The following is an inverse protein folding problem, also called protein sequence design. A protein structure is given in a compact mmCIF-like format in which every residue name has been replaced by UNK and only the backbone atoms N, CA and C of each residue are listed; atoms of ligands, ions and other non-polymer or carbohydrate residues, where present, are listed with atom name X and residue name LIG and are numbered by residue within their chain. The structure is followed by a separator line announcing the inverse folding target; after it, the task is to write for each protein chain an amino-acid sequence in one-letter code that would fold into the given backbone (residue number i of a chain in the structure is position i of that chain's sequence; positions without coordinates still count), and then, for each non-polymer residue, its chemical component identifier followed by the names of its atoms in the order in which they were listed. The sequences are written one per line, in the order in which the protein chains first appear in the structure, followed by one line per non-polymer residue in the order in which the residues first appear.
data_IF_597776396584
#
_entry.id   IF_597776396584
#
_cell.length_a   1.000
_cell.length_b   1.000
_cell.length_c   1.000
_cell.angle_alpha   90.00
_cell.angle_beta   90.00
_cell.angle_gamma   90.00
#
_symmetry.space_group_name_H-M   'P 1'
#
loop_
_entity.id
_entity.type
_entity.pdbx_description
1 polymer ?
#
# COMPACT_ATOMS: atom_id res chain seq x y z
N UNK A 1 -10.22 23.50 32.34
CA UNK A 1 -8.88 23.40 32.18
C UNK A 1 -8.58 21.78 32.28
N UNK A 2 -8.83 21.47 30.97
CA UNK A 2 -8.64 19.84 30.78
C UNK A 2 -7.33 18.98 31.14
N UNK A 3 -7.16 18.42 32.32
CA UNK A 3 -5.53 18.15 32.13
C UNK A 3 -5.84 16.26 32.00
N UNK A 4 -5.97 16.25 30.38
CA UNK A 4 -5.45 15.45 30.08
C UNK A 4 -4.08 14.44 30.55
N UNK A 5 -3.91 13.34 31.52
CA UNK A 5 -2.83 12.67 32.05
C UNK A 5 -1.57 12.67 31.26
N UNK A 6 -0.45 12.75 31.57
CA UNK A 6 0.77 12.43 30.38
C UNK A 6 0.68 11.37 29.57
N UNK A 7 0.76 9.86 30.56
CA UNK A 7 0.18 9.04 30.40
C UNK A 7 -0.69 8.00 29.35
N UNK A 8 -1.68 9.40 29.13
CA UNK A 8 -3.26 8.66 28.32
C UNK A 8 -2.60 9.58 26.74
N UNK A 9 -1.78 10.33 26.82
CA UNK A 9 -1.65 11.20 25.97
C UNK A 9 -0.47 10.33 24.43
N UNK A 10 0.56 9.26 25.04
CA UNK A 10 1.44 8.73 25.41
C UNK A 10 0.86 7.36 24.33
N UNK A 11 0.04 6.57 25.60
CA UNK A 11 -0.47 5.33 25.00
C UNK A 11 -1.48 5.68 23.45
N UNK A 12 -2.09 6.79 23.38
CA UNK A 12 -2.90 6.91 22.18
C UNK A 12 -2.04 7.21 20.93
N UNK A 13 -0.96 7.91 21.03
CA UNK A 13 0.34 8.47 20.08
C UNK A 13 0.81 6.72 19.16
N UNK A 14 1.06 6.09 20.14
CA UNK A 14 1.37 4.31 20.48
C UNK A 14 0.50 4.14 19.70
N UNK A 15 -0.66 3.61 20.21
CA UNK A 15 -1.66 3.23 19.33
C UNK A 15 -1.82 3.30 17.62
N UNK A 16 -2.28 5.00 17.69
CA UNK A 16 -2.16 5.45 16.18
C UNK A 16 -1.29 5.16 15.32
N UNK A 17 0.30 4.92 15.82
CA UNK A 17 1.19 4.46 14.99
C UNK A 17 1.19 3.12 14.25
N UNK A 18 0.84 2.69 15.67
CA UNK A 18 0.55 0.69 15.05
C UNK A 18 -0.30 0.65 13.83
N UNK A 19 -1.43 0.99 14.03
CA UNK A 19 -2.73 1.07 13.25
C UNK A 19 -2.11 1.56 11.68
N UNK A 20 -1.50 3.13 11.77
CA UNK A 20 -0.63 3.00 10.68
C UNK A 20 0.54 2.47 9.56
N UNK A 21 1.36 1.73 10.62
CA UNK A 21 2.13 1.31 9.80
C UNK A 21 1.55 -0.34 9.51
N UNK A 22 0.41 -0.74 10.41
CA UNK A 22 -0.54 -1.60 9.90
C UNK A 22 -0.81 -1.94 8.65
N UNK A 23 -1.38 -0.13 8.06
CA UNK A 23 -2.52 -0.33 6.60
C UNK A 23 -0.98 0.10 5.92
N UNK A 24 0.06 0.82 6.09
CA UNK A 24 1.23 1.05 5.12
C UNK A 24 1.42 -0.43 4.89
N UNK A 25 1.98 -1.63 5.67
CA UNK A 25 2.34 -2.94 5.35
C UNK A 25 1.38 -3.85 4.03
N UNK A 26 0.01 -3.70 4.78
CA UNK A 26 -1.26 -3.96 4.67
C UNK A 26 -1.31 -3.37 3.02
N UNK A 27 -1.28 -2.47 2.33
CA UNK A 27 -1.32 -1.30 1.36
C UNK A 27 -0.25 -1.70 0.55
N UNK A 28 0.99 -2.15 0.81
CA UNK A 28 2.70 -1.67 -0.13
C UNK A 28 1.93 -3.89 -0.58
N UNK A 29 1.49 -4.55 0.36
CA UNK A 29 0.91 -5.90 -0.35
C UNK A 29 0.19 -5.81 -0.93
N UNK A 30 -1.29 -5.33 -0.52
CA UNK A 30 -2.17 -5.76 -1.14
C UNK A 30 -2.16 -4.91 -2.44
N UNK A 31 -1.56 -3.73 -3.15
CA UNK A 31 -1.19 -3.04 -3.73
C UNK A 31 -0.51 -3.82 -5.06
N UNK A 32 0.77 -4.59 -4.26
CA UNK A 32 1.64 -5.58 -5.09
C UNK A 32 0.28 -6.94 -5.63
N UNK A 33 -0.03 -7.25 -5.07
CA UNK A 33 -0.86 -8.95 -5.34
C UNK A 33 -1.90 -8.17 -6.19
N UNK A 34 -2.81 -6.95 -6.23
CA UNK A 34 -3.36 -6.26 -7.52
C UNK A 34 -2.53 -6.27 -8.55
N UNK A 35 -1.68 -5.47 -8.71
CA UNK A 35 -0.63 -5.01 -9.52
C UNK A 35 -0.64 -6.58 -10.66
N UNK A 36 0.44 -7.58 -9.56
CA UNK A 36 0.38 -9.33 -9.89
C UNK A 36 -0.50 -9.75 -10.30
N UNK A 37 -1.72 -9.45 -9.75
CA UNK A 37 -2.62 -10.33 -10.47
C UNK A 37 -3.32 -9.73 -11.90
N UNK A 38 -3.02 -8.51 -11.82
CA UNK A 38 -3.99 -7.06 -13.02
C UNK A 38 -3.27 -7.63 -14.12
N UNK A 39 -1.52 -7.00 -14.10
CA UNK A 39 -0.51 -6.79 -15.32
C UNK A 39 -0.03 -7.73 -15.38
N UNK A 40 0.06 -8.89 -14.16
CA UNK A 40 1.06 -9.82 -14.73
C UNK A 40 0.35 -10.83 -14.96
N UNK A 41 -0.86 -11.20 -14.54
CA UNK A 41 -1.18 -12.71 -14.87
C UNK A 41 -2.84 -12.24 -15.54
N UNK A 42 -3.59 -11.38 -15.55
CA UNK A 42 -5.18 -11.42 -16.57
C UNK A 42 -4.86 -11.13 -17.60
N UNK A 43 -4.08 -9.58 -17.70
CA UNK A 43 -3.81 -8.57 -18.94
C UNK A 43 -2.28 -9.06 -19.79
N UNK A 44 -1.31 -9.58 -18.75
CA UNK A 44 0.04 -10.16 -19.09
C UNK A 44 0.53 -9.01 -19.79
N UNK A 45 0.65 -7.71 -19.24
CA UNK A 45 1.60 -6.40 -20.17
C UNK A 45 2.62 -6.68 -19.42
N UNK A 46 3.21 -6.81 -18.15
CA UNK A 46 4.26 -6.98 -17.80
C UNK A 46 4.53 -8.30 -16.89
N UNK A 47 6.09 -8.53 -16.28
CA UNK A 47 6.08 -9.80 -15.40
C UNK A 47 7.27 -8.81 -14.78
N UNK A 48 7.61 -9.26 -13.13
CA UNK A 48 8.47 -9.28 -12.20
C UNK A 48 9.62 -8.47 -12.76
N UNK A 49 10.02 -9.94 -14.31
CA UNK A 49 11.30 -9.49 -14.77
C UNK A 49 10.69 -9.91 -15.98
N UNK A 50 11.29 -9.62 -16.93
CA UNK A 50 11.11 -9.69 -18.09
C UNK A 50 11.99 -10.60 -18.60
N UNK A 51 11.70 -12.04 -19.17
CA UNK A 51 12.04 -13.04 -19.14
C UNK A 51 11.89 -13.04 -20.51
N UNK A 52 11.04 -13.08 -21.02
CA UNK A 52 10.06 -13.19 -22.30
C UNK A 52 9.88 -12.28 -23.17
N UNK A 53 10.49 -10.93 -23.40
CA UNK A 53 10.37 -9.37 -23.81
C UNK A 53 11.33 -9.90 -24.66
N UNK A 54 11.25 -10.55 -25.25
CA UNK A 54 12.03 -10.57 -26.86
C UNK A 54 11.56 -11.36 -27.92
N UNK A 55 11.98 -10.92 -29.47
CA UNK A 55 11.51 -12.35 -30.03
C UNK A 55 11.72 -13.42 -30.22
N UNK A 56 11.31 -14.22 -30.76
CA UNK A 56 11.55 -15.67 -30.27
C UNK A 56 11.55 -16.15 -28.46
N UNK A 57 10.88 -15.45 -27.58
CA UNK A 57 10.95 -15.83 -26.29
C UNK A 57 9.70 -17.99 -26.20
N UNK A 58 11.10 -18.17 -25.64
CA UNK A 58 10.46 -19.65 -25.32
C UNK A 58 9.50 -20.25 -24.26
N UNK A 59 8.78 -21.29 -24.27
CA UNK A 59 8.19 -21.82 -23.11
C UNK A 59 9.00 -21.84 -21.73
N UNK A 60 10.47 -21.95 -21.77
CA UNK A 60 11.09 -21.68 -20.53
C UNK A 60 11.56 -20.49 -19.88
N UNK A 61 11.00 -19.68 -21.31
CA UNK A 61 11.44 -18.15 -20.41
C UNK A 61 9.97 -17.50 -19.73
N UNK A 62 9.09 -17.89 -20.29
CA UNK A 62 7.50 -17.74 -19.60
C UNK A 62 7.67 -18.43 -18.49
N UNK A 63 8.16 -19.83 -18.45
CA UNK A 63 8.30 -20.37 -17.02
C UNK A 63 8.87 -19.46 -15.90
N UNK A 64 10.26 -18.98 -16.22
CA UNK A 64 10.91 -17.86 -15.37
C UNK A 64 9.96 -16.81 -14.82
N UNK A 65 9.34 -16.18 -15.71
CA UNK A 65 8.83 -14.83 -15.40
C UNK A 65 7.07 -15.52 -14.41
N UNK A 66 6.84 -16.63 -14.63
CA UNK A 66 5.74 -17.03 -13.62
C UNK A 66 6.43 -17.44 -12.33
N UNK A 67 7.25 -18.10 -12.51
CA UNK A 67 8.39 -18.64 -11.17
C UNK A 67 8.50 -16.86 -10.57
N UNK A 68 9.61 -15.48 -10.95
CA UNK A 68 9.89 -14.61 -10.37
C UNK A 68 8.57 -13.97 -9.89
N UNK A 69 6.95 -14.09 -10.66
CA UNK A 69 6.26 -13.58 -10.21
C UNK A 69 5.41 -14.24 -9.03
N UNK A 70 5.61 -14.87 -9.10
CA UNK A 70 5.26 -16.00 -8.12
C UNK A 70 5.90 -15.73 -6.44
N UNK A 71 7.13 -16.10 -6.52
CA UNK A 71 8.13 -15.40 -5.49
C UNK A 71 7.53 -13.49 -5.14
N UNK A 72 7.09 -12.65 -6.08
CA UNK A 72 6.45 -11.40 -6.17
C UNK A 72 5.55 -11.38 -5.50
N UNK A 73 4.25 -13.01 -5.55
CA UNK A 73 3.06 -12.66 -4.70
C UNK A 73 3.33 -12.94 -3.54
N UNK A 74 4.22 -14.36 -3.73
CA UNK A 74 4.54 -14.74 -1.98
C UNK A 74 5.10 -13.55 -0.94
N UNK A 75 5.98 -12.54 -1.46
CA UNK A 75 6.82 -11.54 -0.41
C UNK A 75 5.17 -10.52 -0.32
N UNK A 76 4.54 -9.87 -1.56
CA UNK A 76 3.29 -9.26 -1.25
C UNK A 76 2.27 -9.54 -0.59
N UNK A 77 2.02 -11.05 -0.71
CA UNK A 77 1.13 -11.69 0.34
C UNK A 77 1.77 -11.75 1.72
N UNK A 78 2.97 -12.17 2.31
CA UNK A 78 3.34 -11.54 3.37
C UNK A 78 3.48 -10.46 4.17
N UNK A 79 3.64 -9.56 3.56
CA UNK A 79 3.19 -8.23 3.60
C UNK A 79 1.80 -7.90 4.10
N UNK A 80 1.34 -8.15 2.93
CA UNK A 80 -0.39 -8.18 3.42
C UNK A 80 -0.67 -8.72 4.76
N UNK A 81 -0.08 -9.89 4.84
CA UNK A 81 -0.67 -10.86 6.38
C UNK A 81 -0.04 -10.55 7.37
N UNK A 82 1.23 -9.93 7.29
CA UNK A 82 1.84 -8.77 8.23
C UNK A 82 1.32 -7.44 8.39
N UNK A 83 0.21 -6.84 7.71
CA UNK A 83 -0.09 -5.64 7.69
C UNK A 83 -1.34 -6.04 8.02
N UNK A 84 -2.13 -7.33 8.30
CA UNK A 84 -3.18 -7.78 8.92
C UNK A 84 -3.43 -8.30 11.12
N UNK A 85 -2.09 -9.18 10.61
CA UNK A 85 -1.56 -9.64 12.03
C UNK A 85 -0.79 -8.00 12.79
N UNK A 86 -0.63 -6.92 12.42
CA UNK A 86 0.04 -6.05 13.49
C UNK A 86 -1.48 -5.21 13.68
N UNK A 87 -2.34 -5.15 12.72
CA UNK A 87 -3.60 -4.33 12.39
C UNK A 87 -4.60 -4.94 13.90
N UNK A 88 -4.12 -6.49 13.71
CA UNK A 88 -5.21 -7.57 14.70
C UNK A 88 -4.35 -7.30 16.15
N UNK A 89 -3.21 -7.04 16.22
CA UNK A 89 -2.72 -6.99 17.48
C UNK A 89 -2.83 -5.38 18.41
N UNK A 90 -2.50 -4.56 17.37
CA UNK A 90 -3.09 -3.26 17.47
C UNK A 90 -4.75 -3.39 18.16
N UNK A 91 -5.56 -3.91 17.37
CA UNK A 91 -7.12 -3.82 18.26
C UNK A 91 -6.90 -4.74 19.55
N UNK A 92 -6.15 -6.01 19.97
CA UNK A 92 -6.55 -6.43 20.79
C UNK A 92 -5.69 -5.88 21.88
N UNK A 93 -5.05 -4.68 21.49
CA UNK A 93 -4.06 -4.15 23.04
C UNK A 93 -4.96 -2.64 23.33
N UNK A 94 -5.85 -3.08 23.02
CA UNK A 94 -7.13 -1.68 23.23
C UNK A 94 -6.78 -0.31 22.72
N UNK A 95 -6.95 -0.38 21.26
CA UNK A 95 -6.71 1.10 20.44
C UNK A 95 -8.56 1.56 20.78
N UNK A 96 -8.79 1.67 21.92
CA UNK A 96 -9.94 3.17 22.02
C UNK A 96 -9.77 4.41 21.03
N UNK A 97 -10.84 4.20 20.41
CA UNK A 97 -11.31 5.58 19.91
C UNK A 97 -10.23 6.22 18.62
N UNK A 98 -9.65 5.55 17.93
CA UNK A 98 -9.37 5.65 16.38
C UNK A 98 -10.62 6.26 15.54
N UNK A 99 -10.30 7.20 14.55
CA UNK A 99 -11.13 7.43 13.37
C UNK A 99 -10.60 5.79 12.42
N UNK A 100 -12.02 4.93 12.00
CA UNK A 100 -11.66 4.40 11.08
C UNK A 100 -11.23 4.86 9.90
N UNK A 101 -11.46 5.72 9.76
CA UNK A 101 -10.83 6.42 8.18
C UNK A 101 -8.56 6.02 8.66
N UNK A 102 -8.07 6.29 9.35
CA UNK A 102 -7.08 5.64 9.72
C UNK A 102 -6.33 5.05 9.21
N UNK A 103 -7.14 3.21 9.23
CA UNK A 103 -6.54 2.25 8.48
C UNK A 103 -6.26 2.11 6.79
N UNK A 104 -7.56 2.91 6.37
CA UNK A 104 -7.62 2.69 4.97
C UNK A 104 -7.00 3.93 4.00
N UNK A 105 -6.83 4.81 5.03
CA UNK A 105 -5.66 6.28 4.56
C UNK A 105 -4.30 5.83 4.84
N UNK A 106 -3.58 5.22 5.35
CA UNK A 106 -2.43 4.50 5.66
C UNK A 106 -2.49 3.37 4.46
N UNK A 107 -3.75 2.41 4.32
CA UNK A 107 -3.23 1.62 3.32
C UNK A 107 -2.91 1.84 1.64
N UNK A 108 -3.95 3.03 1.64
CA UNK A 108 -3.61 4.17 0.34
C UNK A 108 -2.02 4.67 0.33
N UNK A 109 -1.51 5.03 1.57
CA UNK A 109 -0.53 5.36 1.01
C UNK A 109 0.75 4.27 0.98
N UNK A 110 0.35 3.02 1.61
CA UNK A 110 0.91 1.80 1.26
C UNK A 110 1.35 1.31 -0.33
N UNK A 111 0.17 1.35 -1.07
CA UNK A 111 0.34 1.11 -2.00
C UNK A 111 0.61 2.70 -2.76
N UNK A 112 0.13 3.49 -2.70
CA UNK A 112 0.80 4.56 -3.44
C UNK A 112 2.67 4.61 -3.37
N UNK A 113 3.04 4.12 -2.32
CA UNK A 113 4.40 4.48 -1.80
C UNK A 113 5.09 3.06 -2.75
N UNK A 114 4.03 2.07 -2.78
CA UNK A 114 4.73 0.78 -3.59
C UNK A 114 4.88 1.04 -5.22
N UNK A 115 3.64 1.91 -5.65
CA UNK A 115 3.95 2.24 -7.33
C UNK A 115 4.84 3.19 -7.55
N UNK A 116 5.03 3.93 -6.90
CA UNK A 116 6.39 5.14 -6.42
C UNK A 116 7.55 4.59 -6.86
N UNK A 117 7.78 3.46 -5.67
CA UNK A 117 8.97 2.52 -5.58
C UNK A 117 9.42 1.37 -7.04
N UNK A 118 8.24 1.09 -7.32
CA UNK A 118 8.25 0.46 -7.85
C UNK A 118 8.20 1.11 -9.72
N UNK A 119 7.72 1.52 -9.80
CA UNK A 119 7.36 2.39 -11.17
C UNK A 119 9.11 3.47 -11.30
N UNK A 120 9.65 4.32 -10.20
CA UNK A 120 10.66 4.73 -10.16
C UNK A 120 11.99 3.77 -10.57
N UNK A 121 12.05 3.16 -9.54
CA UNK A 121 13.17 1.73 -10.09
C UNK A 121 13.33 0.94 -10.85
N UNK A 122 11.53 0.42 -11.28
CA UNK A 122 11.76 -0.43 -12.17
C UNK A 122 11.69 -0.09 -13.87
N UNK A 123 10.95 0.50 -13.32
CA UNK A 123 10.68 1.16 -15.09
C UNK A 123 11.40 2.38 -15.71
N UNK A 124 11.98 3.47 -14.54
CA UNK A 124 12.88 4.42 -14.76
C UNK A 124 14.31 4.05 -14.73
N UNK A 125 14.23 3.88 -13.40
CA UNK A 125 16.17 3.53 -13.24
C UNK A 125 16.51 2.24 -13.46
N UNK A 126 16.14 1.18 -13.87
CA UNK A 126 16.50 -0.23 -14.19
C UNK A 126 15.60 -0.61 -15.43
N UNK A 127 14.64 0.12 -16.05
CA UNK A 127 14.53 -0.54 -17.17
C UNK A 127 13.76 -1.47 -17.30
N UNK A 128 13.60 -2.80 -16.38
CA UNK A 128 13.91 -4.31 -15.95
C UNK A 128 12.19 -4.62 -16.53
N UNK A 129 11.33 -3.63 -16.94
CA UNK A 129 9.97 -4.03 -17.51
C UNK A 129 9.36 -2.38 -17.26
N UNK A 130 7.90 -2.44 -18.66
CA UNK A 130 7.55 -0.93 -18.38
C UNK A 130 6.01 -1.62 -17.46
N UNK A 131 5.21 -0.87 -17.50
CA UNK A 131 3.71 -0.97 -17.14
C UNK A 131 3.21 -1.90 -18.16
N UNK A 132 3.29 -1.13 -19.78
CA UNK A 132 3.01 -1.38 -20.50
C UNK A 132 3.99 -1.20 -22.27
N UNK A 133 4.57 -2.82 -22.12
CA UNK A 133 5.83 -1.94 -22.98
C UNK A 133 5.20 -2.14 -24.78
N UNK A 134 6.11 -1.67 -25.50
CA UNK A 134 5.44 -1.09 -26.96
C UNK A 134 5.01 1.05 -26.45
N UNK A 135 4.03 1.44 -28.04
CA UNK A 135 4.06 2.17 -28.35
C UNK A 135 3.10 2.84 -26.87
N UNK A 136 3.88 4.12 -26.65
CA UNK A 136 3.11 5.03 -25.36
C UNK A 136 3.92 4.76 -24.08
N UNK A 137 4.89 3.33 -24.06
CA UNK A 137 4.74 2.78 -22.85
C UNK A 137 5.38 4.23 -21.62
N UNK A 138 6.18 5.10 -21.89
CA UNK A 138 6.25 6.50 -20.78
C UNK A 138 4.95 6.68 -20.56
N UNK A 139 3.93 7.05 -21.41
CA UNK A 139 2.64 7.76 -21.07
C UNK A 139 2.00 6.51 -20.38
N UNK A 140 2.13 5.22 -20.18
CA UNK A 140 1.87 3.85 -19.21
C UNK A 140 2.80 4.49 -17.92
N UNK A 141 3.87 4.45 -17.75
CA UNK A 141 4.38 4.51 -16.92
C UNK A 141 4.46 5.55 -15.92
N UNK A 142 4.06 6.61 -16.46
CA UNK A 142 4.02 8.03 -16.13
C UNK A 142 2.50 8.00 -15.05
N UNK A 143 1.58 7.79 -15.90
CA UNK A 143 0.16 7.44 -15.32
C UNK A 143 0.34 6.11 -14.11
N UNK A 144 0.88 5.37 -13.89
CA UNK A 144 1.19 4.65 -13.13
C UNK A 144 1.35 5.34 -11.72
N UNK A 145 3.02 6.25 -12.02
CA UNK A 145 3.44 7.15 -11.10
C UNK A 145 2.23 7.75 -10.98
N UNK A 146 1.44 8.48 -11.53
CA UNK A 146 0.41 10.05 -10.74
C UNK A 146 -0.31 9.47 -10.41
N UNK A 147 -0.77 7.57 -10.35
CA UNK A 147 -2.41 7.21 -9.54
C UNK A 147 -1.15 7.01 -8.49
N UNK A 148 -0.52 6.23 -7.72
CA UNK A 148 0.21 6.27 -7.11
C UNK A 148 1.09 7.30 -5.64
N UNK A 149 0.99 8.81 -6.69
CA UNK A 149 1.16 9.87 -6.05
C UNK A 149 -0.32 10.11 -5.19
N UNK A 150 -1.40 10.27 -6.40
CA UNK A 150 -2.73 10.26 -5.76
C UNK A 150 -2.90 9.64 -4.61
N UNK A 151 -3.00 8.22 -4.63
CA UNK A 151 -3.06 7.82 -3.56
C UNK A 151 -2.52 8.13 -2.52
N UNK A 152 -1.15 8.21 -2.06
CA UNK A 152 -0.34 9.06 -1.37
C UNK A 152 -1.12 10.17 -0.76
N UNK A 153 -1.46 11.26 -2.08
CA UNK A 153 -1.98 12.20 -1.29
C UNK A 153 -3.40 12.29 -0.79
N UNK A 154 -4.14 11.72 -1.49
CA UNK A 154 -5.37 10.94 -1.18
C UNK A 154 -5.69 10.17 0.43
N UNK A 155 -4.84 9.29 0.98
CA UNK A 155 -4.49 8.76 1.85
C UNK A 155 -3.91 9.35 2.96
N UNK A 156 -3.13 10.19 2.52
CA UNK A 156 -2.64 11.39 3.90
C UNK A 156 -3.79 12.35 4.11
N UNK A 157 -4.46 12.96 3.35
CA UNK A 157 -5.49 13.78 3.69
C UNK A 157 -6.62 13.17 4.39
N UNK A 158 -6.86 11.44 4.04
CA UNK A 158 -7.45 11.15 4.93
C UNK A 158 -7.18 10.80 6.09
N UNK A 159 -6.28 10.59 6.76
CA UNK A 159 -5.74 10.73 7.96
C UNK A 159 -5.89 11.85 8.68
N UNK A 160 -5.97 12.86 8.14
CA UNK A 160 -6.30 13.89 8.68
C UNK A 160 -7.43 14.57 8.83
N UNK A 161 -7.87 14.41 10.34
CA UNK A 161 -9.08 14.43 10.41
C UNK A 161 -9.50 14.86 12.12
N UNK A 162 -9.21 15.80 12.71
CA UNK A 162 -9.45 16.39 14.36
C UNK A 162 -11.03 15.37 14.68
N UNK A 163 -10.84 14.82 15.98
CA UNK A 163 -11.79 14.46 17.12
C UNK A 163 -12.55 15.79 16.97
N UNK A 164 -13.95 15.79 16.32
CA UNK A 164 -15.19 16.86 17.16
C UNK A 164 -14.78 16.38 18.55
N UNK A 165 -14.42 17.42 19.46
CA UNK A 165 -15.11 17.28 20.90
C UNK A 165 -16.56 16.94 20.70
N UNK A 166 -17.26 15.65 21.35
CA UNK A 166 -18.29 15.13 21.89
C UNK A 166 -18.77 16.23 22.88
N UNK A 167 -19.39 17.98 22.66
CA UNK A 167 -19.91 18.28 23.62
C UNK A 167 -20.73 17.60 24.53
N UNK A 168 -19.57 17.62 25.99
CA UNK A 168 -20.61 16.72 27.04
C UNK A 168 -21.73 17.67 27.46
N UNK A 169 -22.56 17.48 26.79
CA UNK A 169 -23.98 18.17 27.50
C UNK A 169 -24.24 17.70 28.83
N UNK A 170 -24.12 18.78 29.84
CA UNK A 170 -24.31 18.21 31.21
C UNK A 170 -25.83 18.66 31.22
N UNK A 171 -26.52 17.25 32.08
CA UNK A 171 -27.87 17.48 32.35
C UNK A 171 -28.30 19.23 33.46
N UNK A 172 -29.00 19.63 32.71
CA UNK A 172 -29.03 21.04 33.54
C UNK A 172 -30.04 20.60 34.88
N UNK A 173 -29.52 21.69 36.20
CA UNK A 173 -29.94 21.21 37.47
C UNK A 173 -31.02 21.93 37.45
#
# INVERSE_FOLDING_TARGET
MSTARPFETGAAAMNSRAVKVAGVLFGIGAGGLIDGILFHQLLQWHHLICFSCHPGATIDDVRRNIFADGLFSVVAFGLTVAGVGKLWSALRAGVDHLPGRIFPGAAAVGWGVFNLVEGVIDHHLLQIHHVRPGPGQLGWDLAFLAFGALLVVVGARLMRGAPRPVAVQLPGR
#
